data_IF_174705811087
#
_entry.id   IF_174705811087
#
_cell.length_a   1.000
_cell.length_b   1.000
_cell.length_c   1.000
_cell.angle_alpha   90.00
_cell.angle_beta   90.00
_cell.angle_gamma   90.00
#
_symmetry.space_group_name_H-M   'P 1'
#
loop_
_entity.id
_entity.type
_entity.pdbx_description
1 polymer ?
#
# COMPACT_ATOMS: atom_id res chain seq x y z
N UNK A 1 9.30 -10.34 -15.84
CA UNK A 1 8.04 -9.32 -16.37
C UNK A 1 8.03 -8.53 -15.02
N UNK A 2 6.85 -7.83 -15.32
CA UNK A 2 6.63 -7.09 -13.95
C UNK A 2 6.65 -7.33 -12.69
N UNK A 3 5.89 -8.96 -13.10
CA UNK A 3 5.74 -9.43 -11.08
C UNK A 3 7.23 -10.05 -11.04
N UNK A 4 8.11 -10.59 -11.98
CA UNK A 4 9.39 -11.02 -11.20
C UNK A 4 10.11 -8.94 -11.11
N UNK A 5 9.84 -8.48 -11.23
CA UNK A 5 10.51 -6.80 -10.93
C UNK A 5 9.69 -6.48 -9.58
N UNK A 6 8.75 -6.96 -9.29
CA UNK A 6 8.31 -6.92 -7.54
C UNK A 6 8.88 -7.46 -6.72
N UNK A 7 8.70 -8.69 -6.96
CA UNK A 7 9.66 -9.93 -5.91
C UNK A 7 11.05 -8.81 -6.19
N UNK A 8 11.92 -9.16 -6.56
CA UNK A 8 13.22 -8.40 -7.20
C UNK A 8 12.95 -7.32 -6.19
N UNK A 9 12.33 -6.04 -6.12
CA UNK A 9 12.49 -4.70 -5.44
C UNK A 9 11.70 -4.67 -4.23
N UNK A 10 10.92 -5.77 -4.03
CA UNK A 10 10.70 -6.43 -2.49
C UNK A 10 11.63 -6.73 -1.69
N UNK A 11 12.43 -7.91 -2.44
CA UNK A 11 13.99 -7.91 -1.69
C UNK A 11 14.29 -6.79 -1.80
N UNK A 12 15.18 -6.85 -2.50
CA UNK A 12 15.97 -5.49 -2.25
C UNK A 12 15.45 -4.57 -1.08
N UNK A 13 14.02 -3.57 -1.02
CA UNK A 13 13.94 -3.19 -0.23
C UNK A 13 13.70 -3.87 1.75
N UNK A 14 13.39 -5.25 1.32
CA UNK A 14 13.79 -5.85 3.12
C UNK A 14 15.28 -5.45 3.45
N UNK A 15 15.70 -5.85 2.45
CA UNK A 15 17.51 -6.15 2.55
C UNK A 15 18.03 -4.20 3.11
N UNK A 16 17.82 -3.91 2.73
CA UNK A 16 18.14 -2.16 2.77
C UNK A 16 17.41 -1.56 4.23
N UNK A 17 15.79 -1.78 4.27
CA UNK A 17 15.21 -1.26 5.22
C UNK A 17 14.82 -2.35 6.41
N UNK A 18 15.19 -3.13 6.28
CA UNK A 18 15.21 -4.33 7.38
C UNK A 18 15.07 -3.85 8.90
N UNK A 19 16.36 -3.11 9.16
CA UNK A 19 16.46 -2.70 10.63
C UNK A 19 15.70 -1.54 10.40
N UNK A 20 15.37 -0.80 9.65
CA UNK A 20 14.54 0.49 10.26
C UNK A 20 12.99 -0.16 10.39
N UNK A 21 12.64 -1.07 9.89
CA UNK A 21 11.47 -1.43 10.12
C UNK A 21 11.33 -2.42 11.45
N UNK A 22 12.27 -2.85 11.77
CA UNK A 22 12.27 -3.45 12.88
C UNK A 22 12.28 -2.47 13.88
N UNK A 23 12.92 -1.19 13.52
CA UNK A 23 13.07 -0.22 14.84
C UNK A 23 11.85 0.50 14.86
N UNK A 24 11.42 0.58 14.29
CA UNK A 24 9.67 1.25 13.98
C UNK A 24 8.71 0.36 14.35
N UNK A 25 9.07 -0.69 14.77
CA UNK A 25 8.20 -1.91 15.29
C UNK A 25 6.73 -2.27 14.22
N UNK A 26 7.40 -1.93 13.25
CA UNK A 26 6.05 -2.96 12.05
C UNK A 26 5.51 -3.81 12.69
N UNK A 27 4.18 -4.16 12.15
CA UNK A 27 3.53 -5.09 12.63
C UNK A 27 2.83 -5.93 11.56
N UNK A 28 2.56 -5.28 10.53
CA UNK A 28 1.88 -5.93 9.66
C UNK A 28 2.09 -4.52 8.38
N UNK A 29 2.51 -5.36 7.00
CA UNK A 29 2.39 -4.82 5.68
C UNK A 29 1.55 -4.68 4.95
N UNK A 30 0.52 -3.88 4.26
CA UNK A 30 -0.18 -3.64 4.05
C UNK A 30 -0.10 -3.33 2.53
N UNK A 31 -0.51 -3.90 1.48
CA UNK A 31 -0.10 -3.23 0.06
C UNK A 31 -1.16 -2.19 -0.04
N UNK A 32 -0.96 -1.11 -0.96
CA UNK A 32 -2.26 -0.31 -1.07
C UNK A 32 -2.77 -1.25 -2.72
N UNK A 33 -3.96 -0.52 -1.98
CA UNK A 33 -5.29 -2.25 -2.95
C UNK A 33 -5.24 -1.30 -4.36
N UNK A 34 -5.56 -2.43 -5.00
CA UNK A 34 -6.42 -2.14 -6.36
C UNK A 34 -7.57 -2.72 -6.82
N UNK A 35 -8.46 -1.40 -7.76
CA UNK A 35 -10.10 -2.14 -7.78
C UNK A 35 -9.74 -3.95 -8.46
N UNK A 36 -10.92 -4.31 -8.42
CA UNK A 36 -10.92 -5.87 -8.58
C UNK A 36 -11.09 -6.10 -9.81
N UNK A 37 -11.42 -5.28 -10.25
CA UNK A 37 -11.72 -5.20 -12.43
C UNK A 37 -10.01 -5.18 -12.99
N UNK A 38 -9.58 -4.16 -12.47
CA UNK A 38 -8.15 -3.90 -12.64
C UNK A 38 -7.24 -4.78 -12.12
N UNK A 39 -7.50 -5.52 -11.48
CA UNK A 39 -6.60 -7.04 -10.99
C UNK A 39 -6.31 -8.08 -12.16
N UNK A 40 -8.12 -7.97 -11.86
CA UNK A 40 -8.08 -8.99 -12.90
C UNK A 40 -7.69 -8.69 -13.79
N UNK A 41 -7.63 -7.79 -14.88
CA UNK A 41 -6.69 -7.39 -16.18
C UNK A 41 -5.51 -8.07 -15.90
N UNK A 42 -4.57 -7.17 -15.01
CA UNK A 42 -3.24 -7.96 -14.34
C UNK A 42 -2.96 -9.30 -14.43
N UNK A 43 -4.35 -9.30 -13.47
CA UNK A 43 -4.12 -11.21 -12.64
C UNK A 43 -3.46 -10.75 -11.36
N UNK A 44 -2.63 -9.54 -10.77
CA UNK A 44 -1.78 -9.33 -10.29
C UNK A 44 -2.00 -8.34 -9.69
N UNK A 45 -1.94 -7.85 -8.33
CA UNK A 45 -1.84 -6.34 -7.38
C UNK A 45 -0.18 -6.51 -7.32
N UNK A 46 0.51 -5.32 -7.80
CA UNK A 46 1.80 -5.01 -8.03
C UNK A 46 2.50 -4.66 -6.45
N UNK A 47 1.71 -4.18 -5.46
CA UNK A 47 2.09 -3.44 -4.55
C UNK A 47 2.25 -5.04 -3.70
N UNK A 48 0.89 -5.95 -3.88
CA UNK A 48 0.77 -7.29 -2.85
C UNK A 48 2.01 -8.05 -3.20
N UNK A 49 2.53 -7.76 -4.22
CA UNK A 49 3.31 -8.69 -4.74
C UNK A 49 4.97 -7.93 -4.31
N UNK A 50 5.14 -6.76 -4.27
CA UNK A 50 6.14 -6.13 -3.66
C UNK A 50 6.11 -6.24 -1.96
N UNK A 51 4.64 -6.40 -1.49
CA UNK A 51 4.84 -6.59 -0.05
C UNK A 51 5.22 -7.99 0.33
N UNK A 52 4.91 -9.16 -0.53
CA UNK A 52 4.93 -10.20 -0.04
C UNK A 52 6.80 -10.57 0.48
N UNK A 53 7.23 -10.79 -0.83
CA UNK A 53 8.62 -10.34 -0.92
C UNK A 53 9.08 -9.57 0.35
N UNK A 54 8.86 -8.38 0.89
CA UNK A 54 8.89 -7.52 1.74
C UNK A 54 9.29 -8.69 3.00
N UNK A 55 7.67 -9.09 2.92
CA UNK A 55 7.12 -9.75 4.34
C UNK A 55 7.77 -10.98 4.96
N UNK A 56 8.83 -11.88 3.59
CA UNK A 56 9.48 -12.77 3.68
C UNK A 56 10.94 -12.39 4.24
N UNK A 57 11.01 -11.08 3.89
CA UNK A 57 12.86 -10.51 4.30
C UNK A 57 12.88 -10.21 5.94
N UNK A 58 11.43 -9.47 5.82
CA UNK A 58 11.72 -8.91 7.50
C UNK A 58 10.69 -9.87 8.19
N UNK A 59 10.18 -10.94 8.09
CA UNK A 59 9.34 -11.92 8.83
C UNK A 59 8.64 -11.31 9.36
N UNK A 60 7.53 -10.12 9.06
CA UNK A 60 6.17 -9.41 9.36
C UNK A 60 5.20 -9.64 8.35
N UNK A 61 4.24 -10.15 8.99
CA UNK A 61 3.01 -10.60 8.05
C UNK A 61 2.35 -9.99 7.11
N UNK A 62 2.44 -9.76 5.49
CA UNK A 62 1.17 -9.09 4.73
C UNK A 62 -0.20 -9.39 4.82
N UNK A 63 -0.77 -8.38 4.96
CA UNK A 63 -2.02 -8.85 5.13
C UNK A 63 -3.18 -7.89 4.41
N UNK A 64 -3.80 -8.41 3.62
CA UNK A 64 -4.31 -7.80 2.15
C UNK A 64 -5.73 -7.28 2.14
N UNK A 65 -6.06 -8.07 3.62
CA UNK A 65 -7.56 -7.96 3.53
C UNK A 65 -7.86 -6.68 4.25
N UNK A 66 -7.15 -5.89 5.40
CA UNK A 66 -7.70 -4.61 5.91
C UNK A 66 -7.68 -3.53 4.71
N UNK A 67 -7.23 -3.54 3.69
CA UNK A 67 -7.76 -2.21 2.86
C UNK A 67 -8.15 -2.93 1.82
N UNK A 68 -9.86 -2.27 1.10
CA UNK A 68 -10.07 -2.92 -0.28
C UNK A 68 -10.01 -1.73 -1.18
N UNK A 69 -10.49 -2.00 -1.91
CA UNK A 69 -10.94 -1.22 -3.45
C UNK A 69 -12.18 -1.00 -3.52
N UNK A 70 -13.31 -0.52 -3.37
CA UNK A 70 -14.79 -1.06 -3.30
C UNK A 70 -15.42 -0.04 -4.52
N UNK A 71 -14.96 0.98 -5.27
CA UNK A 71 -15.28 1.41 -6.21
C UNK A 71 -14.17 2.14 -7.16
N UNK A 72 -14.47 2.22 -8.41
CA UNK A 72 -13.53 2.35 -9.36
C UNK A 72 -13.77 3.95 -9.17
N UNK A 73 -12.87 5.07 -9.05
CA UNK A 73 -12.99 6.65 -9.13
C UNK A 73 -13.42 6.59 -10.54
N UNK A 74 -13.95 8.43 -10.69
CA UNK A 74 -14.21 9.00 -11.49
C UNK A 74 -12.65 9.04 -12.33
N UNK A 75 -12.04 9.49 -13.57
CA UNK A 75 -11.52 10.17 -14.38
C UNK A 75 -10.74 11.31 -13.66
N UNK A 76 -9.80 11.47 -12.83
CA UNK A 76 -9.06 12.56 -12.81
C UNK A 76 -8.60 13.67 -13.18
N UNK A 77 -8.97 13.45 -14.24
CA UNK A 77 -8.08 14.83 -15.30
C UNK A 77 -9.06 16.14 -14.74
N UNK A 78 -10.10 16.43 -14.44
CA UNK A 78 -10.37 17.64 -13.79
C UNK A 78 -11.44 17.86 -12.67
N UNK A 79 -10.43 16.78 -11.60
CA UNK A 79 -11.19 16.96 -10.25
C UNK A 79 -9.71 17.71 -9.31
N UNK A 80 -9.45 18.51 -8.86
CA UNK A 80 -9.32 19.12 -7.90
C UNK A 80 -8.30 18.09 -7.26
N UNK A 81 -7.45 18.76 -6.26
CA UNK A 81 -6.52 17.66 -5.37
C UNK A 81 -7.55 17.37 -3.99
N UNK A 82 -8.17 18.05 -3.81
CA UNK A 82 -9.29 17.83 -2.87
C UNK A 82 -10.51 16.86 -3.20
N UNK A 83 -10.94 17.02 -4.41
CA UNK A 83 -12.03 16.07 -5.26
C UNK A 83 -11.22 14.83 -5.23
N UNK A 84 -10.04 14.77 -5.32
CA UNK A 84 -9.24 13.26 -5.92
C UNK A 84 -9.36 12.61 -4.51
N UNK A 85 -8.94 13.16 -3.23
CA UNK A 85 -9.28 12.92 -1.81
C UNK A 85 -10.18 12.44 -1.87
N UNK A 86 -11.60 13.39 -1.96
CA UNK A 86 -12.58 12.74 -1.41
C UNK A 86 -12.86 11.39 -2.29
N UNK A 87 -12.57 11.49 -3.40
CA UNK A 87 -13.28 10.34 -4.15
C UNK A 87 -12.76 9.01 -3.97
N UNK A 88 -11.30 9.00 -3.17
CA UNK A 88 -10.42 7.96 -2.59
C UNK A 88 -11.13 7.52 -1.45
N UNK A 89 -11.63 8.26 -0.37
CA UNK A 89 -11.53 8.61 0.45
C UNK A 89 -13.08 7.66 0.57
N UNK A 90 -14.07 7.56 -0.22
CA UNK A 90 -15.51 6.75 -0.62
C UNK A 90 -14.98 5.22 -1.21
N UNK A 91 -13.93 5.13 -1.80
CA UNK A 91 -13.56 4.31 -3.23
C UNK A 91 -12.69 3.13 -1.92
N UNK A 92 -12.18 3.53 -1.17
CA UNK A 92 -10.99 2.62 -0.39
C UNK A 92 -12.28 2.33 1.26
N UNK A 93 -11.91 0.73 1.49
CA UNK A 93 -12.55 0.98 2.56
C UNK A 93 -11.60 -0.06 3.57
N UNK A 94 -11.51 0.40 4.76
CA UNK A 94 -10.40 -0.52 6.01
C UNK A 94 -11.28 -1.37 7.12
N UNK A 95 -11.25 -2.47 7.36
CA UNK A 95 -11.76 -3.28 8.56
C UNK A 95 -10.98 -2.72 9.76
N UNK A 96 -11.89 -2.84 10.52
CA UNK A 96 -11.07 -2.54 11.62
C UNK A 96 -10.08 -3.63 12.13
N UNK A 97 -8.73 -2.72 12.65
CA UNK A 97 -7.88 -3.52 12.99
C UNK A 97 -7.89 -4.21 14.41
N UNK A 98 -7.01 -5.64 14.03
CA UNK A 98 -7.25 -6.09 15.59
C UNK A 98 -6.63 -5.26 16.66
N UNK A 99 -6.88 -4.93 18.07
CA UNK A 99 -6.51 -4.10 18.59
C UNK A 99 -5.04 -4.13 19.56
N UNK A 100 -4.38 -4.96 18.60
CA UNK A 100 -2.89 -5.32 18.77
C UNK A 100 -2.26 -4.72 18.10
N UNK A 101 -3.02 -4.62 16.26
CA UNK A 101 -1.97 -3.95 15.61
C UNK A 101 -2.19 -2.25 15.37
N UNK A 102 -0.98 -1.75 15.66
CA UNK A 102 -0.49 -0.77 16.00
C UNK A 102 0.18 0.16 15.01
N UNK A 103 1.05 -0.12 14.56
CA UNK A 103 2.17 -0.13 13.66
C UNK A 103 1.84 -0.72 12.25
N UNK A 104 1.58 0.37 11.13
CA UNK A 104 1.55 -0.69 10.04
C UNK A 104 2.40 0.19 8.57
N UNK A 105 2.52 -0.40 7.74
CA UNK A 105 4.02 -0.14 7.17
C UNK A 105 2.54 -0.55 5.66
N UNK A 106 2.30 0.56 4.89
CA UNK A 106 1.78 0.69 4.15
C UNK A 106 2.59 0.84 2.39
N UNK A 107 2.53 0.02 1.47
CA UNK A 107 3.27 -0.63 0.48
C UNK A 107 2.55 0.06 -0.73
N UNK A 108 3.47 0.74 -1.80
CA UNK A 108 2.54 0.93 -3.36
C UNK A 108 3.97 1.04 -3.96
N UNK A 109 3.76 0.46 -5.16
CA UNK A 109 4.45 0.17 -6.75
C UNK A 109 5.44 1.86 -6.66
N UNK A 110 4.23 2.79 -7.19
CA UNK A 110 4.08 3.55 -7.81
C UNK A 110 3.84 4.99 -7.03
N UNK A 111 4.64 5.70 -6.64
CA UNK A 111 3.89 6.92 -5.86
C UNK A 111 3.86 8.28 -6.92
N UNK A 112 2.69 8.25 -7.18
CA UNK A 112 2.60 9.05 -8.48
C UNK A 112 1.68 10.66 -7.61
N UNK A 113 0.65 10.65 -7.01
CA UNK A 113 0.49 12.41 -6.94
C UNK A 113 0.37 11.94 -5.16
N UNK A 114 0.33 11.40 -4.34
CA UNK A 114 0.45 11.34 -2.71
C UNK A 114 -1.54 10.71 -2.44
N UNK A 115 -2.31 11.39 -2.83
CA UNK A 115 -3.63 10.83 -2.62
C UNK A 115 -4.17 9.97 -2.28
N UNK A 116 -3.77 8.74 -3.07
CA UNK A 116 -4.13 7.69 -2.73
C UNK A 116 -3.32 6.65 -1.66
N UNK A 117 -2.47 7.42 -1.49
CA UNK A 117 -1.01 7.19 -0.06
C UNK A 117 -2.16 8.12 1.18
N UNK A 118 -2.45 9.05 1.46
CA UNK A 118 -2.99 9.82 2.26
C UNK A 118 -4.34 9.42 2.33
N UNK A 119 -5.07 9.17 1.42
CA UNK A 119 -6.55 8.17 1.68
C UNK A 119 -6.64 6.88 2.35
N UNK A 120 -5.36 5.89 2.00
CA UNK A 120 -5.43 4.52 2.95
C UNK A 120 -5.02 5.15 4.38
N UNK A 121 -3.72 6.03 4.58
CA UNK A 121 -3.34 6.23 5.90
C UNK A 121 -4.50 6.58 6.57
N UNK A 122 -5.43 7.40 5.98
CA UNK A 122 -6.36 8.01 6.90
C UNK A 122 -7.46 7.28 7.54
N UNK A 123 -7.29 6.08 6.29
CA UNK A 123 -8.79 4.83 6.32
C UNK A 123 -7.86 4.33 7.69
N UNK A 124 -6.41 3.41 7.66
CA UNK A 124 -6.03 3.09 8.27
C UNK A 124 -5.89 3.33 9.86
N UNK A 125 -5.54 4.90 10.22
CA UNK A 125 -5.76 5.47 11.24
C UNK A 125 -7.19 5.38 12.03
N UNK A 126 -8.47 5.82 11.03
CA UNK A 126 -9.82 5.16 11.65
C UNK A 126 -9.53 3.94 12.13
N UNK A 127 -9.32 3.18 11.04
CA UNK A 127 -9.76 1.58 11.63
C UNK A 127 -8.98 1.19 13.22
N UNK A 128 -7.72 2.08 13.57
CA UNK A 128 -6.93 1.67 14.68
C UNK A 128 -5.67 2.20 14.48
N UNK A 129 -5.18 2.16 13.60
CA UNK A 129 -3.46 2.14 13.56
C UNK A 129 -3.33 3.41 14.60
N UNK A 130 -1.62 3.57 15.10
CA UNK A 130 -1.46 4.46 15.77
C UNK A 130 -0.55 4.85 14.82
N UNK A 131 0.09 4.62 13.99
CA UNK A 131 1.26 4.70 13.44
C UNK A 131 1.05 4.36 11.86
N UNK A 132 1.18 5.05 10.64
CA UNK A 132 0.92 4.34 9.31
C UNK A 132 2.44 4.84 8.59
N UNK A 133 3.57 4.38 8.13
CA UNK A 133 4.96 4.32 7.73
C UNK A 133 4.66 4.07 6.03
N UNK A 134 5.04 4.61 5.59
CA UNK A 134 4.89 4.73 3.37
C UNK A 134 6.35 4.06 2.77
N UNK A 135 6.53 3.06 2.54
CA UNK A 135 6.90 2.61 1.50
C UNK A 135 6.62 2.46 -0.22
N UNK A 136 7.20 3.49 -1.04
CA UNK A 136 7.05 3.48 -2.75
C UNK A 136 8.22 3.19 -3.18
N UNK A 137 8.32 2.43 -4.08
CA UNK A 137 9.03 2.08 -4.59
C UNK A 137 8.87 2.74 -6.18
N UNK A 138 9.29 3.97 -6.24
CA UNK A 138 8.98 4.67 -7.38
C UNK A 138 10.01 4.39 -8.46
N UNK A 139 9.61 3.09 -8.98
CA UNK A 139 10.64 2.55 -10.31
C UNK A 139 11.88 4.19 -10.51
N UNK A 140 11.59 4.65 -10.46
CA UNK A 140 12.46 5.10 -11.21
C UNK A 140 13.09 6.05 -11.81
N UNK A 141 13.26 6.14 -11.97
CA UNK A 141 13.77 7.44 -12.31
C UNK A 141 13.98 7.35 -13.20
N UNK A 142 13.95 7.55 -14.04
CA UNK A 142 14.44 7.79 -15.31
C UNK A 142 14.64 8.85 -15.43
N UNK A 143 15.49 9.61 -15.18
CA UNK A 143 14.98 10.80 -15.39
C UNK A 143 16.41 11.19 -16.29
#
# INVERSE_FOLDING_TARGET
>A
GRKDKGVFFGKKAGEVFRKKIEELGIQAIIPVPVHPNRRRERGYNQAEVIGESLAKVCGIPLVSEYLQRVKKTKALKDCSPEERLLNLLEAIHCEALPSDVKRVLLVDDIFTTGATMEACSRKLLEAGAEEVHILSIAGRVER
#
